data_IF_141493161626
#
_entry.id   IF_141493161626
#
_cell.length_a   1.000
_cell.length_b   1.000
_cell.length_c   1.000
_cell.angle_alpha   90.00
_cell.angle_beta   90.00
_cell.angle_gamma   90.00
#
_symmetry.space_group_name_H-M   'P 1'
#
loop_
_entity.id
_entity.type
_entity.pdbx_description
1 polymer ?
#
# COMPACT_ATOMS: atom_id res chain seq x y z
N UNK A 1 30.20 20.31 -12.88
CA UNK A 1 29.50 19.57 -12.16
C UNK A 1 27.97 19.95 -12.84
N UNK A 2 27.77 18.73 -13.26
CA UNK A 2 26.40 18.98 -13.78
C UNK A 2 25.10 18.72 -12.75
N UNK A 3 24.20 19.81 -12.60
CA UNK A 3 23.19 19.34 -11.75
C UNK A 3 22.39 18.56 -12.85
N UNK A 4 22.33 17.76 -12.49
CA UNK A 4 20.93 16.24 -12.70
C UNK A 4 20.05 17.28 -11.90
N UNK A 5 19.14 17.97 -12.52
CA UNK A 5 17.94 18.61 -12.36
C UNK A 5 16.78 17.07 -12.32
N UNK A 6 16.67 16.54 -11.56
CA UNK A 6 15.22 15.70 -11.37
C UNK A 6 14.02 15.48 -12.06
N UNK A 7 13.82 15.46 -13.05
CA UNK A 7 12.10 15.90 -13.57
C UNK A 7 11.26 16.12 -12.33
N UNK A 8 10.62 17.27 -12.55
CA UNK A 8 9.12 17.70 -11.92
C UNK A 8 8.46 16.51 -12.11
N UNK A 9 8.20 15.34 -12.05
CA UNK A 9 7.13 14.31 -12.42
C UNK A 9 6.32 15.19 -11.96
N UNK A 10 5.21 15.82 -12.65
CA UNK A 10 3.86 16.49 -11.56
C UNK A 10 2.69 15.49 -11.57
N UNK A 11 3.14 15.67 -10.16
CA UNK A 11 2.13 14.92 -8.94
C UNK A 11 0.65 14.99 -9.85
N UNK A 12 0.18 14.02 -10.73
CA UNK A 12 -1.07 14.22 -11.15
C UNK A 12 -1.81 14.22 -9.80
N UNK A 13 -2.71 15.11 -9.58
CA UNK A 13 -3.83 15.31 -8.24
C UNK A 13 -4.88 14.17 -9.21
N UNK A 14 -4.87 13.23 -8.75
CA UNK A 14 -5.77 12.27 -9.36
C UNK A 14 -6.98 12.18 -8.14
N UNK A 15 -7.90 12.91 -8.58
CA UNK A 15 -9.04 13.05 -8.15
C UNK A 15 -9.66 11.70 -7.56
N UNK A 16 -9.81 11.34 -6.27
CA UNK A 16 -10.46 10.54 -5.53
C UNK A 16 -11.83 10.28 -6.21
N UNK A 17 -12.28 8.75 -6.56
CA UNK A 17 -13.68 9.05 -6.47
C UNK A 17 -14.03 8.78 -8.10
N UNK A 18 -13.04 8.99 -8.95
CA UNK A 18 -13.07 8.66 -10.18
C UNK A 18 -12.84 6.92 -10.91
N UNK A 19 -12.18 6.26 -9.92
CA UNK A 19 -12.10 4.44 -10.17
C UNK A 19 -11.72 4.40 -8.60
N UNK A 20 -12.42 3.42 -8.73
CA UNK A 20 -12.30 2.42 -7.12
C UNK A 20 -11.03 1.94 -7.04
N UNK A 21 -10.72 1.12 -8.37
CA UNK A 21 -9.24 0.56 -8.27
C UNK A 21 -8.20 1.31 -8.12
N UNK A 22 -8.29 2.77 -9.04
CA UNK A 22 -7.18 3.47 -8.66
C UNK A 22 -7.13 4.17 -6.88
N UNK A 23 -8.19 4.44 -6.83
CA UNK A 23 -8.42 4.37 -5.25
C UNK A 23 -7.60 3.38 -3.94
N UNK A 24 -7.94 2.18 -4.29
CA UNK A 24 -7.60 1.04 -3.83
C UNK A 24 -6.02 0.90 -4.13
N UNK A 25 -5.51 1.20 -5.29
CA UNK A 25 -3.93 0.84 -5.36
C UNK A 25 -2.84 2.02 -4.67
N UNK A 26 -3.35 3.07 -4.43
CA UNK A 26 -3.05 4.41 -3.74
C UNK A 26 -2.80 4.09 -1.97
N UNK A 27 -3.88 2.97 -1.11
CA UNK A 27 -3.42 3.13 0.06
C UNK A 27 -2.64 1.68 -0.15
N UNK A 28 -1.92 0.96 -1.60
CA UNK A 28 -1.07 -0.11 -1.18
C UNK A 28 0.12 0.20 -1.01
N UNK A 29 0.05 1.53 -1.36
CA UNK A 29 1.85 2.08 -1.21
C UNK A 29 1.60 3.53 -0.17
N UNK A 30 0.86 3.66 0.49
CA UNK A 30 0.58 4.82 1.51
C UNK A 30 0.40 4.28 2.57
N UNK A 31 1.93 4.73 3.37
CA UNK A 31 2.07 4.40 4.79
C UNK A 31 1.17 4.63 5.75
N UNK A 32 0.82 5.69 5.61
CA UNK A 32 -0.04 6.32 6.83
C UNK A 32 -1.82 5.19 6.70
N UNK A 33 -2.17 4.68 5.85
CA UNK A 33 -3.10 3.58 5.65
C UNK A 33 -3.03 2.57 6.30
N UNK A 34 -1.67 2.36 6.59
CA UNK A 34 -1.79 0.20 6.80
C UNK A 34 -1.65 0.76 8.19
N UNK A 35 -2.23 -0.84 8.41
CA UNK A 35 -2.72 -1.09 10.03
C UNK A 35 -2.38 -2.57 10.64
N UNK A 36 -1.34 -2.79 9.80
CA UNK A 36 -0.30 -4.11 10.46
C UNK A 36 0.75 -4.28 9.22
N UNK A 37 1.76 -4.74 10.08
CA UNK A 37 3.21 -5.05 9.99
C UNK A 37 3.72 -6.54 9.59
N UNK A 38 4.06 -6.74 8.29
CA UNK A 38 4.59 -8.37 8.28
C UNK A 38 6.21 -8.20 8.36
N UNK A 39 6.69 -9.03 9.18
CA UNK A 39 7.90 -9.03 9.35
C UNK A 39 8.45 -10.40 8.35
N UNK A 40 9.15 -10.10 7.70
CA UNK A 40 9.43 -11.39 6.95
C UNK A 40 10.89 -12.07 7.64
N UNK A 41 11.23 -13.21 7.24
CA UNK A 41 12.27 -14.02 7.42
C UNK A 41 13.67 -13.30 7.36
N UNK A 42 13.92 -12.73 5.79
CA UNK A 42 15.08 -11.74 5.62
C UNK A 42 15.12 -10.29 6.84
N UNK A 43 13.91 -10.45 7.62
CA UNK A 43 14.27 -9.10 8.50
C UNK A 43 13.68 -7.79 8.04
N UNK A 44 13.18 -7.50 7.26
CA UNK A 44 12.61 -6.74 6.39
C UNK A 44 10.90 -6.47 6.83
N UNK A 45 10.39 -5.03 7.58
CA UNK A 45 9.34 -5.12 7.66
C UNK A 45 8.72 -4.51 6.68
N UNK A 46 7.29 -5.18 6.67
CA UNK A 46 6.61 -4.87 5.10
C UNK A 46 4.79 -3.83 6.05
N UNK A 47 5.11 -2.82 5.76
CA UNK A 47 3.52 -2.33 6.28
C UNK A 47 2.36 -2.73 4.85
N UNK A 48 0.69 -2.99 5.68
CA UNK A 48 0.05 -3.68 4.80
C UNK A 48 -1.40 -2.90 5.20
N UNK A 49 -2.43 -3.48 4.54
CA UNK A 49 -3.72 -2.97 4.94
C UNK A 49 -4.20 -4.47 5.10
N UNK A 50 -4.88 -4.64 6.51
CA UNK A 50 -5.43 -5.83 6.80
C UNK A 50 -6.63 -6.25 5.65
N UNK A 51 -7.72 -5.71 5.75
CA UNK A 51 -8.82 -5.98 4.41
C UNK A 51 -8.13 -6.16 3.33
N UNK A 52 -7.49 -5.39 2.65
CA UNK A 52 -6.53 -5.69 1.00
C UNK A 52 -6.60 -6.98 1.35
N UNK A 53 -5.54 -7.49 2.12
CA UNK A 53 -4.81 -8.75 2.65
C UNK A 53 -5.72 -9.92 2.86
N UNK A 54 -6.81 -9.86 3.53
CA UNK A 54 -7.82 -10.63 3.86
C UNK A 54 -9.18 -10.89 2.71
N UNK A 55 -8.94 -9.61 1.60
CA UNK A 55 -9.93 -9.88 0.55
C UNK A 55 -9.50 -10.69 -0.43
N UNK A 56 -7.58 -11.02 -0.35
CA UNK A 56 -7.16 -11.16 -1.39
C UNK A 56 -6.43 -12.63 -0.86
N UNK A 57 -6.71 -13.14 -0.18
CA UNK A 57 -5.89 -14.06 0.29
C UNK A 57 -6.50 -14.99 2.19
N UNK A 58 -7.12 -16.17 1.54
CA UNK A 58 -7.95 -17.26 2.79
C UNK A 58 -6.26 -17.15 4.16
N UNK A 59 -5.45 -17.42 3.22
CA UNK A 59 -4.52 -17.30 4.70
C UNK A 59 -5.05 -15.92 5.42
N UNK A 60 -4.63 -14.88 4.90
CA UNK A 60 -4.55 -13.71 5.89
C UNK A 60 -5.78 -13.62 6.41
N UNK A 61 -7.31 -13.55 5.45
CA UNK A 61 -8.40 -13.83 6.11
C UNK A 61 -8.53 -14.91 7.17
N UNK A 62 -8.30 -15.87 6.95
CA UNK A 62 -8.39 -16.77 8.61
C UNK A 62 -6.89 -16.40 9.41
N UNK A 63 -6.14 -15.49 9.21
CA UNK A 63 -5.20 -15.64 10.40
C UNK A 63 -5.26 -13.85 11.07
N UNK A 64 -6.17 -13.39 10.43
CA UNK A 64 -6.47 -11.27 10.67
C UNK A 64 -7.96 -11.73 11.42
N UNK A 65 -8.63 -12.65 10.74
CA UNK A 65 -10.30 -12.05 11.13
C UNK A 65 -10.23 -13.06 12.51
N UNK A 66 -9.60 -14.34 12.73
CA UNK A 66 -9.80 -14.64 14.01
C UNK A 66 -10.47 -13.71 15.34
N UNK A 67 -11.42 -14.11 15.86
CA UNK A 67 -11.90 -13.32 16.82
C UNK A 67 -12.17 -14.55 17.72
#
# INVERSE_FOLDING_TARGET
>A
MTNLTKPITKQIIKTRGESLENDLRALLYNERFFDIKLKCSNGIVLGACKNILSARSNVFNNFIQQK
#
